data_IF_793347967665
#
_entry.id   IF_793347967665
#
_cell.length_a   1.000
_cell.length_b   1.000
_cell.length_c   1.000
_cell.angle_alpha   90.00
_cell.angle_beta   90.00
_cell.angle_gamma   90.00
#
_symmetry.space_group_name_H-M   'P 1'
#
loop_
_entity.id
_entity.type
_entity.pdbx_description
1 polymer ?
#
# COMPACT_ATOMS: atom_id res chain seq x y z
N UNK A 1 -6.26 -8.07 26.72
CA UNK A 1 -7.21 -7.80 24.98
C UNK A 1 -6.43 -6.49 24.56
N UNK A 2 -5.65 -6.50 23.49
CA UNK A 2 -5.25 -5.45 23.21
C UNK A 2 -6.55 -4.14 22.72
N UNK A 3 -6.64 -2.92 23.17
CA UNK A 3 -7.55 -2.01 22.80
C UNK A 3 -7.77 -1.67 21.54
N UNK A 4 -9.22 -2.05 20.85
CA UNK A 4 -9.56 -1.55 19.65
C UNK A 4 -8.53 0.22 19.10
N UNK A 5 -7.54 0.19 18.01
CA UNK A 5 -6.87 1.05 18.16
C UNK A 5 -7.87 1.79 16.58
N UNK A 6 -7.93 3.23 17.03
CA UNK A 6 -8.59 3.77 15.53
C UNK A 6 -7.56 4.30 14.72
N UNK A 7 -6.30 4.37 14.75
CA UNK A 7 -5.05 4.59 14.14
C UNK A 7 -5.12 3.74 13.44
N UNK A 8 -4.80 2.07 14.28
CA UNK A 8 -4.90 0.79 12.85
C UNK A 8 -6.14 0.36 11.93
N UNK A 9 -6.99 0.81 12.23
CA UNK A 9 -7.82 0.96 11.52
C UNK A 9 -7.91 1.24 10.48
N UNK A 10 -7.62 2.82 10.89
CA UNK A 10 -7.27 4.00 9.47
C UNK A 10 -6.55 3.69 8.73
N UNK A 11 -5.19 3.20 9.40
CA UNK A 11 -3.71 2.44 8.59
C UNK A 11 -4.52 1.37 7.87
N UNK A 12 -4.70 0.55 8.42
CA UNK A 12 -5.32 -0.62 7.58
C UNK A 12 -6.28 -0.31 6.70
N UNK A 13 -7.68 0.69 6.86
CA UNK A 13 -8.33 0.81 5.71
C UNK A 13 -7.55 1.63 4.20
N UNK A 14 -6.69 2.84 4.72
CA UNK A 14 -5.90 3.32 3.67
C UNK A 14 -4.61 2.79 3.01
N UNK A 15 -4.13 2.23 3.32
CA UNK A 15 -2.87 1.26 2.83
C UNK A 15 -3.95 0.55 1.74
N UNK A 16 -4.74 -0.54 2.03
CA UNK A 16 -5.63 -1.55 1.81
C UNK A 16 -6.42 -0.78 0.24
N UNK A 17 -7.09 0.23 0.66
CA UNK A 17 -8.10 1.24 -0.12
C UNK A 17 -6.77 1.73 -1.40
N UNK A 18 -5.82 2.12 -1.17
CA UNK A 18 -4.49 2.78 -1.99
C UNK A 18 -3.70 1.51 -2.81
N UNK A 19 -3.66 0.45 -2.26
CA UNK A 19 -3.13 -1.00 -2.88
C UNK A 19 -4.08 -1.02 -4.10
N UNK A 20 -5.27 -1.84 -3.31
CA UNK A 20 -6.09 -2.42 -4.57
C UNK A 20 -6.97 -1.28 -5.36
N UNK A 21 -6.67 -0.06 -5.22
CA UNK A 21 -6.85 1.44 -6.17
C UNK A 21 -5.96 1.34 -6.92
N UNK A 22 -4.96 0.97 -7.23
CA UNK A 22 -3.97 0.54 -8.29
C UNK A 22 -3.70 -1.06 -9.19
N UNK A 23 -4.38 -1.55 -7.92
CA UNK A 23 -4.84 -3.46 -8.63
C UNK A 23 -6.07 -2.71 -9.85
N UNK A 24 -7.06 -2.14 -9.74
CA UNK A 24 -8.15 -1.62 -10.47
C UNK A 24 -7.42 -0.41 -11.88
N UNK A 25 -6.52 0.15 -11.61
CA UNK A 25 -6.57 1.16 -12.55
C UNK A 25 -4.96 0.30 -13.13
N UNK A 26 -4.31 -0.81 -13.00
CA UNK A 26 -3.74 -1.49 -13.56
C UNK A 26 -4.38 -2.77 -14.40
N UNK A 27 -5.30 -2.88 -14.02
CA UNK A 27 -6.40 -3.90 -14.48
C UNK A 27 -7.29 -3.45 -15.94
N UNK A 28 -7.49 -2.26 -15.55
CA UNK A 28 -8.17 -1.36 -16.54
C UNK A 28 -7.02 -0.91 -17.69
N UNK A 29 -5.62 -0.67 -17.45
CA UNK A 29 -4.42 -0.61 -18.00
C UNK A 29 -4.57 -1.40 -18.82
N UNK A 30 -4.35 -2.43 -18.19
CA UNK A 30 -4.12 -3.85 -19.43
C UNK A 30 -5.36 -4.80 -19.67
N UNK A 31 -6.32 -4.43 -19.49
CA UNK A 31 -7.85 -4.69 -19.75
C UNK A 31 -8.75 -3.96 -20.93
N UNK A 32 -7.55 -2.56 -21.81
CA UNK A 32 -7.91 -2.17 -22.51
C UNK A 32 -8.60 -2.32 -23.74
N UNK A 33 -8.08 -3.96 -24.23
CA UNK A 33 -8.82 -4.44 -25.37
C UNK A 33 -10.07 -5.32 -24.72
N UNK A 34 -10.63 -5.19 -26.01
CA UNK A 34 -12.23 -6.13 -25.90
C UNK A 34 -11.70 -7.62 -25.46
N UNK A 35 -12.32 -7.97 -24.06
CA UNK A 35 -11.93 -9.35 -23.60
C UNK A 35 -11.15 -9.48 -22.63
N UNK A 36 -10.09 -8.53 -22.32
CA UNK A 36 -8.99 -8.79 -21.85
C UNK A 36 -8.87 -8.36 -20.24
N UNK A 37 -10.27 -7.37 -19.86
CA UNK A 37 -10.17 -6.99 -18.84
C UNK A 37 -10.96 -8.33 -17.83
N UNK A 38 -11.83 -9.08 -18.42
CA UNK A 38 -11.99 -10.47 -18.07
C UNK A 38 -10.61 -11.27 -17.18
N UNK A 39 -9.60 -11.41 -18.08
CA UNK A 39 -8.73 -12.10 -17.64
C UNK A 39 -7.44 -11.69 -16.82
N UNK A 40 -7.32 -10.32 -17.05
CA UNK A 40 -6.81 -9.23 -15.88
C UNK A 40 -7.33 -9.58 -14.50
N UNK A 41 -8.52 -9.39 -14.41
CA UNK A 41 -9.43 -9.23 -13.46
C UNK A 41 -9.50 -10.70 -12.73
N UNK A 42 -9.06 -12.00 -13.14
CA UNK A 42 -9.41 -13.30 -12.97
C UNK A 42 -7.90 -13.12 -12.28
N UNK A 43 -6.91 -12.67 -13.06
CA UNK A 43 -5.37 -13.11 -12.60
C UNK A 43 -5.26 -12.61 -11.30
N UNK A 44 -6.04 -11.07 -11.32
CA UNK A 44 -5.10 -9.90 -10.21
C UNK A 44 -6.63 -10.77 -8.73
N UNK A 45 -6.94 -11.55 -8.63
CA UNK A 45 -8.04 -12.05 -7.75
C UNK A 45 -7.28 -13.22 -7.31
N UNK A 46 -6.89 -14.04 -8.27
CA UNK A 46 -5.77 -15.45 -8.11
C UNK A 46 -4.81 -14.65 -7.42
N UNK A 47 -4.04 -13.83 -7.86
CA UNK A 47 -2.44 -13.61 -7.27
C UNK A 47 -3.05 -13.24 -5.68
N UNK A 48 -4.15 -12.35 -5.67
CA UNK A 48 -4.41 -11.67 -4.33
C UNK A 48 -4.96 -12.26 -3.73
N UNK A 49 -5.49 -13.86 -3.48
CA UNK A 49 -5.66 -14.93 -2.95
C UNK A 49 -4.99 -15.91 -2.43
N UNK A 50 -4.07 -16.09 -3.11
CA UNK A 50 -2.60 -16.51 -3.05
C UNK A 50 -1.64 -16.38 -1.71
N UNK A 51 -1.60 -14.60 -1.86
CA UNK A 51 -0.50 -14.08 -1.76
C UNK A 51 -1.22 -13.79 -0.06
N UNK A 52 -2.75 -13.50 0.02
CA UNK A 52 -3.68 -13.56 1.19
C UNK A 52 -3.61 -14.92 2.09
N UNK A 53 -3.92 -16.05 1.52
CA UNK A 53 -3.53 -17.20 2.05
C UNK A 53 -2.42 -18.07 2.75
N UNK A 54 -1.33 -17.46 2.30
CA UNK A 54 0.34 -17.20 2.70
C UNK A 54 0.18 -16.45 4.00
N UNK A 55 -0.25 -15.14 3.83
CA UNK A 55 0.18 -14.46 4.95
C UNK A 55 -0.55 -14.67 6.63
N UNK A 56 -2.27 -14.92 5.97
CA UNK A 56 -3.04 -16.01 7.47
C UNK A 56 -2.18 -17.51 7.57
N UNK A 57 -1.41 -17.83 7.07
CA UNK A 57 -0.71 -19.20 7.02
C UNK A 57 0.27 -18.38 8.15
N UNK A 58 1.41 -17.63 7.82
CA UNK A 58 2.34 -16.71 8.47
C UNK A 58 2.16 -16.17 9.70
N UNK A 59 0.85 -15.65 9.51
CA UNK A 59 0.30 -14.58 10.67
C UNK A 59 -0.12 -15.47 12.37
N UNK A 60 -0.57 -16.89 12.34
CA UNK A 60 -0.59 -17.32 13.13
C UNK A 60 0.69 -17.82 13.51
N UNK A 61 1.69 -17.80 13.09
CA UNK A 61 3.38 -17.89 13.64
C UNK A 61 4.02 -16.89 14.44
N UNK A 62 3.53 -15.67 13.52
CA UNK A 62 3.74 -14.63 14.45
C UNK A 62 3.20 -13.90 16.06
N UNK A 63 2.20 -14.11 16.27
CA UNK A 63 1.20 -14.20 17.02
C UNK A 63 1.85 -15.15 18.42
N UNK A 64 2.64 -15.71 18.35
CA UNK A 64 3.43 -16.33 19.40
C UNK A 64 4.61 -15.71 19.77
N UNK A 65 5.22 -14.78 19.47
CA UNK A 65 6.08 -13.81 19.86
C UNK A 65 6.08 -12.82 20.66
N UNK A 66 6.93 -12.40 22.62
CA UNK A 66 6.49 -11.59 22.72
C UNK A 66 6.27 -10.06 22.20
N UNK A 67 5.22 -9.56 22.85
CA UNK A 67 5.04 -8.14 22.19
C UNK A 67 6.06 -6.81 22.00
N UNK A 68 7.37 -6.43 22.72
CA UNK A 68 7.96 -5.72 22.63
C UNK A 68 8.73 -6.13 21.88
N UNK A 69 9.41 -7.61 21.41
CA UNK A 69 10.23 -7.91 20.29
C UNK A 69 9.18 -8.11 18.58
N UNK A 70 8.03 -8.28 19.49
CA UNK A 70 7.11 -7.95 17.68
C UNK A 70 7.09 -6.81 17.70
N UNK A 71 6.78 -5.64 18.57
CA UNK A 71 6.90 -4.44 17.85
C UNK A 71 8.03 -3.81 17.31
N UNK A 72 8.94 -4.49 17.85
CA UNK A 72 10.47 -4.00 17.12
C UNK A 72 10.40 -4.81 15.86
N UNK A 73 10.34 -5.83 16.01
CA UNK A 73 10.16 -6.42 14.62
C UNK A 73 9.24 -6.05 13.56
N UNK A 74 8.00 -5.66 13.51
CA UNK A 74 7.32 -5.01 13.06
C UNK A 74 7.77 -3.64 12.75
N UNK A 75 8.43 -2.79 13.05
CA UNK A 75 8.52 -1.49 12.91
C UNK A 75 9.80 -1.78 12.20
N UNK A 76 10.70 -2.40 12.04
CA UNK A 76 11.85 -2.76 11.49
C UNK A 76 11.01 -3.32 10.04
N UNK A 77 10.03 -4.04 10.14
CA UNK A 77 9.18 -4.41 8.88
C UNK A 77 8.56 -3.19 7.77
N UNK A 78 8.16 -2.70 8.70
CA UNK A 78 7.35 -1.46 8.49
C UNK A 78 8.43 -0.33 7.76
N UNK A 79 9.33 -0.10 8.51
CA UNK A 79 10.29 0.60 7.98
C UNK A 79 11.15 0.16 6.33
N UNK A 80 11.27 -1.17 6.30
CA UNK A 80 11.78 -1.58 5.11
C UNK A 80 10.77 -1.18 3.69
N UNK A 81 9.55 -1.88 4.40
CA UNK A 81 8.50 -1.56 3.37
C UNK A 81 7.86 -0.17 2.99
N UNK A 82 8.63 0.85 4.10
CA UNK A 82 8.38 2.45 3.99
C UNK A 82 9.49 2.82 2.44
N UNK A 83 10.12 2.29 2.62
CA UNK A 83 11.70 2.61 1.80
C UNK A 83 11.35 2.32 0.27
N UNK A 84 10.97 1.14 0.33
CA UNK A 84 10.31 -0.12 -0.76
C UNK A 84 9.47 1.07 -1.36
N UNK A 85 8.17 1.44 -0.47
CA UNK A 85 7.27 1.88 -1.00
C UNK A 85 7.49 3.83 -1.56
N UNK A 86 8.48 4.62 -0.92
CA UNK A 86 9.25 5.54 -1.41
C UNK A 86 9.53 5.30 -2.58
N UNK A 87 10.31 4.34 -2.94
CA UNK A 87 11.03 4.43 -4.57
C UNK A 87 10.31 3.92 -5.62
N UNK A 88 8.79 2.99 -5.00
CA UNK A 88 7.73 3.05 -5.90
C UNK A 88 6.98 4.43 -5.89
N UNK A 89 6.66 5.27 -4.96
CA UNK A 89 6.29 7.00 -5.16
C UNK A 89 7.36 7.71 -5.73
N UNK A 90 8.68 7.26 -6.24
CA UNK A 90 9.20 8.36 -6.62
C UNK A 90 9.15 8.10 -8.23
N UNK A 91 9.08 6.69 -8.27
CA UNK A 91 8.84 6.10 -9.71
C UNK A 91 7.48 6.44 -10.69
N UNK A 92 6.57 6.41 -9.39
CA UNK A 92 5.28 7.07 -9.81
C UNK A 92 4.77 9.00 -9.94
N UNK A 93 5.35 9.34 -9.47
CA UNK A 93 6.21 10.80 -9.80
C UNK A 93 7.21 11.34 -11.14
N UNK A 94 7.90 10.49 -11.35
CA UNK A 94 8.82 10.00 -12.69
C UNK A 94 7.55 9.78 -14.02
N UNK A 95 7.08 8.92 -13.71
CA UNK A 95 6.27 8.46 -14.62
C UNK A 95 4.41 9.51 -15.21
N UNK A 96 4.52 9.96 -14.14
CA UNK A 96 3.40 11.02 -14.14
C UNK A 96 4.10 12.55 -14.64
N UNK A 97 5.22 12.63 -14.92
CA UNK A 97 5.70 14.02 -15.51
C UNK A 97 6.14 13.13 -16.88
N UNK A 98 6.39 11.85 -17.15
CA UNK A 98 6.87 11.47 -18.59
C UNK A 98 5.32 11.82 -19.60
N UNK A 99 6.16 12.18 -21.36
CA UNK A 99 5.33 12.07 -22.35
C UNK A 99 4.21 11.15 -22.17
N UNK A 100 3.21 11.11 -22.47
CA UNK A 100 2.33 9.56 -23.42
C UNK A 100 2.93 8.57 -23.81
N UNK A 101 3.63 7.59 -23.73
CA UNK A 101 4.02 6.76 -24.53
C UNK A 101 2.97 6.01 -25.83
N UNK A 102 3.61 5.69 -27.07
CA UNK A 102 2.57 4.89 -27.95
C UNK A 102 1.87 3.97 -27.95
N UNK A 103 0.55 3.63 -27.96
CA UNK A 103 0.26 2.42 -28.05
C UNK A 103 1.28 1.20 -28.87
N UNK A 104 1.38 0.15 -27.27
CA UNK A 104 1.73 -0.99 -27.56
C UNK A 104 1.27 -2.29 -28.36
N UNK A 105 1.88 -3.06 -28.89
CA UNK A 105 1.56 -4.34 -29.59
C UNK A 105 -0.22 -4.81 -29.22
N UNK A 106 -0.70 -5.49 -29.82
CA UNK A 106 -1.89 -6.40 -28.93
C UNK A 106 -1.29 -7.57 -28.39
N UNK A 107 -2.05 -7.91 -26.97
CA UNK A 107 -1.21 -8.92 -26.47
C UNK A 107 -2.47 -9.92 -25.89
N UNK A 108 -1.69 -11.15 -26.20
CA UNK A 108 -2.54 -12.33 -25.93
C UNK A 108 -2.99 -12.45 -24.61
N UNK A 109 -4.65 -13.66 -24.60
CA UNK A 109 -5.18 -13.46 -23.31
C UNK A 109 -4.04 -13.89 -21.94
N UNK A 110 -3.55 -15.37 -22.14
CA UNK A 110 -2.88 -15.62 -21.39
C UNK A 110 -1.46 -14.39 -20.67
N UNK A 111 -1.30 -13.68 -21.02
CA UNK A 111 -0.37 -12.66 -21.12
C UNK A 111 -1.06 -11.34 -20.18
N UNK A 112 -2.54 -11.54 -20.11
CA UNK A 112 -3.53 -10.61 -19.29
C UNK A 112 -4.11 -11.31 -18.24
N UNK A 113 -3.87 -12.38 -18.45
CA UNK A 113 -3.84 -13.41 -17.17
C UNK A 113 -2.30 -13.09 -16.33
N UNK A 114 -1.40 -13.45 -16.59
CA UNK A 114 -0.41 -13.16 -15.78
C UNK A 114 -0.15 -11.97 -15.53
N UNK A 115 -0.06 -11.03 -16.11
CA UNK A 115 -0.22 -9.55 -15.80
C UNK A 115 -0.93 -9.24 -14.60
N UNK A 116 -2.47 -9.95 -14.80
CA UNK A 116 -3.30 -9.44 -13.62
C UNK A 116 -2.68 -9.94 -12.62
N UNK A 117 -2.09 -11.37 -12.48
CA UNK A 117 -2.00 -12.17 -11.27
C UNK A 117 -0.56 -11.38 -10.54
N UNK A 118 0.09 -10.62 -11.50
CA UNK A 118 1.75 -10.48 -10.76
C UNK A 118 1.05 -8.82 -10.59
N UNK A 119 0.25 -8.47 -10.51
CA UNK A 119 -0.14 -6.94 -10.26
C UNK A 119 -0.87 -6.78 -8.63
N UNK A 120 -2.01 -8.34 -8.96
CA UNK A 120 -2.90 -8.78 -7.48
C UNK A 120 -2.06 -9.24 -6.72
N UNK A 121 -0.83 -10.36 -7.04
CA UNK A 121 0.27 -10.69 -6.16
C UNK A 121 1.07 -9.42 -5.15
N UNK A 122 1.58 -8.52 -6.27
CA UNK A 122 2.46 -7.24 -5.62
C UNK A 122 1.93 -6.67 -4.92
N UNK A 123 0.31 -6.12 -5.37
CA UNK A 123 -0.13 -4.84 -4.45
C UNK A 123 -0.56 -5.41 -3.39
N UNK A 124 -1.49 -6.77 -2.99
CA UNK A 124 -1.75 -7.53 -1.77
C UNK A 124 -0.52 -7.85 -0.91
N UNK A 125 0.78 -8.18 -1.55
CA UNK A 125 1.99 -8.10 -0.67
C UNK A 125 2.43 -6.72 -0.25
N UNK A 126 2.34 -6.14 -0.86
CA UNK A 126 2.26 -4.28 -0.30
C UNK A 126 1.36 -4.28 0.65
N UNK A 127 0.13 -4.42 0.37
CA UNK A 127 -1.07 -4.61 1.46
C UNK A 127 -0.74 -5.07 3.08
N UNK A 128 -0.59 -6.66 2.65
CA UNK A 128 0.14 -7.59 3.84
C UNK A 128 1.07 -7.22 4.56
N UNK A 129 2.34 -6.40 4.03
CA UNK A 129 3.50 -6.31 4.73
C UNK A 129 3.09 -4.96 6.10
N UNK A 130 2.03 -4.44 5.38
CA UNK A 130 1.37 -3.40 6.60
C UNK A 130 0.33 -4.04 7.55
N UNK A 131 -0.67 -4.94 6.72
CA UNK A 131 -1.35 -5.47 7.69
C UNK A 131 -1.41 -6.55 8.48
N UNK A 132 -0.28 -7.26 8.11
CA UNK A 132 0.39 -8.24 9.33
C UNK A 132 0.97 -7.78 10.34
N UNK A 133 2.10 -6.73 10.46
CA UNK A 133 2.49 -6.30 11.63
C UNK A 133 1.50 -5.85 12.51
N UNK A 134 0.29 -5.04 12.15
CA UNK A 134 -0.77 -4.94 12.81
C UNK A 134 -1.46 -5.90 13.54
N UNK A 135 -1.81 -6.56 12.79
CA UNK A 135 -2.16 -8.49 13.35
C UNK A 135 -1.55 -8.26 14.40
N UNK A 136 -0.11 -8.52 14.18
CA UNK A 136 0.60 -9.28 14.85
C UNK A 136 0.87 -8.49 16.43
N UNK A 137 0.85 -7.11 15.90
CA UNK A 137 1.10 -6.22 17.28
C UNK A 137 -0.25 -6.27 18.38
N UNK A 138 -1.12 -6.76 17.76
CA UNK A 138 -2.42 -6.99 18.76
C UNK A 138 -3.67 -6.79 17.86
N UNK A 139 -3.55 -5.99 17.03
CA UNK A 139 -4.38 -4.73 16.28
C UNK A 139 -5.39 -6.01 15.08
N UNK A 140 -5.53 -7.01 14.73
CA UNK A 140 -6.21 -8.23 14.56
C UNK A 140 -7.73 -7.71 14.04
N UNK A 141 -8.05 -6.90 14.75
CA UNK A 141 -10.08 -6.64 14.44
C UNK A 141 -9.84 -5.72 13.68
N UNK A 142 -8.56 -4.32 13.38
CA UNK A 142 -8.58 -3.27 12.96
C UNK A 142 -7.90 -3.97 11.90
N UNK A 143 -7.10 -3.98 11.84
CA UNK A 143 -6.55 -5.03 10.37
C UNK A 143 -7.58 -5.42 9.70
N UNK A 144 -8.26 -6.26 9.84
CA UNK A 144 -8.98 -7.07 8.88
C UNK A 144 -10.36 -6.04 9.04
N UNK A 145 -11.28 -5.29 10.03
CA UNK A 145 -12.55 -4.63 9.43
C UNK A 145 -12.31 -3.24 8.79
N UNK A 146 -10.37 -2.85 8.86
CA UNK A 146 -9.90 -1.67 7.81
C UNK A 146 -9.98 -2.14 6.37
N UNK A 147 -9.40 -3.58 6.56
CA UNK A 147 -9.42 -4.14 4.89
C UNK A 147 -10.54 -4.52 4.26
N UNK A 148 -11.61 -5.02 5.22
CA UNK A 148 -12.96 -5.21 4.38
C UNK A 148 -13.45 -3.77 3.54
N UNK A 149 -13.25 -2.96 5.30
CA UNK A 149 -13.80 -1.21 4.48
C UNK A 149 -13.47 -0.79 3.71
N UNK A 150 -11.67 -1.00 3.52
CA UNK A 150 -11.19 -0.68 2.27
C UNK A 150 -12.14 -1.61 0.76
N UNK A 151 -12.12 -2.73 0.83
CA UNK A 151 -12.53 -3.19 -0.26
C UNK A 151 -14.08 -3.19 -0.84
N UNK A 152 -15.07 -3.21 0.02
CA UNK A 152 -16.20 -2.31 0.44
C UNK A 152 -16.35 -1.18 -0.52
N UNK A 153 -15.52 -0.48 -0.03
CA UNK A 153 -16.03 0.97 -0.31
C UNK A 153 -14.76 1.62 -2.27
N UNK A 154 -14.03 0.64 -1.83
CA UNK A 154 -13.13 0.50 -3.83
C UNK A 154 -14.73 -0.30 -4.24
N UNK A 155 -15.19 -1.21 -4.10
CA UNK A 155 -16.28 -2.30 -4.49
C UNK A 155 -17.36 -1.43 -5.10
N UNK A 156 -17.79 -0.53 -4.23
CA UNK A 156 -18.97 0.54 -4.57
C UNK A 156 -18.43 1.55 -5.57
N UNK A 157 -17.09 2.49 -5.04
CA UNK A 157 -16.55 3.28 -6.32
C UNK A 157 -16.48 2.75 -7.61
N UNK A 158 -16.04 1.25 -7.98
CA UNK A 158 -15.90 1.12 -9.03
C UNK A 158 -17.24 0.74 -9.88
N UNK A 159 -17.92 0.32 -9.09
CA UNK A 159 -19.49 0.07 -9.31
C UNK A 159 -20.23 1.19 -10.08
N UNK A 160 -20.11 2.69 -9.43
CA UNK A 160 -20.92 3.71 -9.27
C UNK A 160 -20.06 4.98 -10.65
N UNK A 161 -18.33 4.40 -10.14
CA UNK A 161 -17.49 5.84 -11.54
C UNK A 161 -16.31 4.76 -12.02
N UNK A 162 -16.42 3.29 -12.61
CA UNK A 162 -15.88 3.01 -13.39
C UNK A 162 -14.69 3.60 -14.73
N UNK A 163 -15.62 5.19 -14.95
CA UNK A 163 -14.99 6.08 -15.91
C UNK A 163 -14.40 6.93 -15.14
N UNK A 164 -14.49 7.26 -13.92
CA UNK A 164 -13.17 8.16 -14.03
C UNK A 164 -12.53 7.59 -12.74
N UNK A 165 -12.59 6.49 -12.01
CA UNK A 165 -11.40 5.91 -11.40
C UNK A 165 -10.00 5.89 -12.32
N UNK A 166 -9.56 6.04 -13.66
CA UNK A 166 -8.63 6.26 -14.47
C UNK A 166 -8.10 8.01 -14.35
N UNK A 167 -8.87 8.83 -13.44
CA UNK A 167 -8.74 10.20 -13.38
C UNK A 167 -7.49 10.45 -11.96
N UNK A 168 -7.63 9.27 -11.23
CA UNK A 168 -7.08 9.34 -9.48
C UNK A 168 -5.62 9.36 -9.93
N UNK A 169 -5.08 10.73 -9.17
CA UNK A 169 -3.63 10.82 -9.55
C UNK A 169 -2.91 10.01 -8.11
N UNK A 170 -2.63 8.87 -8.88
CA UNK A 170 -1.73 7.86 -7.69
C UNK A 170 -0.56 8.28 -7.21
N UNK A 171 0.49 9.19 -7.42
CA UNK A 171 1.53 9.81 -6.70
C UNK A 171 0.94 9.94 -5.49
N UNK A 172 0.06 10.79 -5.58
CA UNK A 172 -0.18 11.84 -4.19
C UNK A 172 -0.66 10.39 -2.86
N UNK A 173 -1.76 9.54 -3.54
CA UNK A 173 -1.98 8.43 -2.79
C UNK A 173 -1.43 7.19 -2.64
N UNK A 174 0.06 7.34 -3.33
CA UNK A 174 1.41 6.59 -2.42
C UNK A 174 2.20 7.44 -1.60
N UNK A 175 2.09 9.34 -1.73
CA UNK A 175 2.96 10.13 -0.90
C UNK A 175 2.31 9.74 0.37
N UNK A 176 0.61 9.57 0.79
CA UNK A 176 -0.08 10.00 2.03
C UNK A 176 0.29 8.65 2.83
N UNK A 177 -0.14 7.06 1.81
CA UNK A 177 0.84 5.66 2.53
C UNK A 177 2.11 6.07 3.17
N UNK A 178 2.86 6.34 2.19
CA UNK A 178 4.81 6.40 2.32
C UNK A 178 4.53 6.98 3.88
N UNK A 179 4.35 8.02 3.73
CA UNK A 179 4.41 8.88 4.59
C UNK A 179 3.38 8.18 6.02
N UNK A 180 2.49 7.77 6.00
CA UNK A 180 1.51 7.16 7.26
C UNK A 180 2.73 5.93 7.96
N UNK A 181 3.10 5.21 6.74
CA UNK A 181 3.88 3.55 7.03
C UNK A 181 4.96 4.24 8.08
N UNK A 182 5.65 5.49 7.66
CA UNK A 182 7.14 5.84 7.99
C UNK A 182 6.02 6.21 9.63
N UNK A 183 5.40 7.03 9.96
CA UNK A 183 4.87 7.53 11.01
C UNK A 183 4.64 6.57 12.29
N UNK A 184 3.93 5.12 11.46
CA UNK A 184 3.82 4.11 12.64
C UNK A 184 4.87 3.36 12.63
N UNK A 185 5.76 3.12 11.87
CA UNK A 185 7.36 2.43 12.11
C UNK A 185 7.64 3.22 12.98
N UNK A 186 8.16 4.47 12.91
CA UNK A 186 8.67 5.45 14.17
C UNK A 186 8.21 5.67 15.31
N UNK A 187 6.66 5.73 15.47
CA UNK A 187 5.61 5.00 16.15
C UNK A 187 6.19 3.84 17.12
N UNK A 188 5.86 2.69 16.51
CA UNK A 188 6.25 1.11 16.96
C UNK A 188 7.60 1.00 17.45
N UNK A 189 8.63 1.57 17.04
CA UNK A 189 10.01 1.54 17.18
C UNK A 189 10.37 2.67 18.44
N UNK A 190 9.45 3.55 19.27
CA UNK A 190 9.67 3.94 20.05
C UNK A 190 9.11 3.05 21.34
N UNK A 191 7.70 2.96 20.73
CA UNK A 191 6.94 1.57 21.71
C UNK A 191 8.26 0.66 22.66
N UNK A 192 8.50 0.18 21.17
CA UNK A 192 9.23 -0.86 21.46
C UNK A 192 10.85 -0.76 22.11
N UNK A 193 11.36 0.23 22.65
CA UNK A 193 11.95 1.43 23.30
C UNK A 193 11.96 1.65 24.50
N UNK A 194 10.12 1.56 24.62
CA UNK A 194 9.76 2.21 26.03
C UNK A 194 9.29 3.75 25.73
N UNK A 195 9.70 3.97 24.40
CA UNK A 195 9.10 5.71 24.84
C UNK A 195 7.66 6.22 25.10
N UNK A 196 7.34 6.76 26.21
CA UNK A 196 6.27 7.31 26.45
C UNK A 196 5.73 8.78 25.48
N UNK A 197 4.62 7.95 24.59
CA UNK A 197 4.72 9.13 23.27
C UNK A 197 3.23 10.16 24.63
N UNK A 198 3.79 11.19 24.29
CA UNK A 198 2.79 12.29 24.78
C UNK A 198 0.82 11.96 23.82
N UNK A 199 -0.01 11.95 24.71
CA UNK A 199 -1.34 11.91 24.18
C UNK A 199 -1.74 10.52 23.76
N UNK A 200 -0.64 9.38 23.85
CA UNK A 200 -0.64 7.99 23.05
C UNK A 200 -0.71 7.80 21.61
N UNK A 201 -1.56 7.25 21.06
CA UNK A 201 -1.81 6.91 19.46
C UNK A 201 -1.91 8.62 18.91
N UNK A 202 -2.67 9.62 19.60
CA UNK A 202 -3.09 10.78 19.20
C UNK A 202 -1.47 11.46 18.62
N UNK A 203 -0.21 11.18 19.03
CA UNK A 203 1.07 11.56 18.61
C UNK A 203 1.20 10.91 17.04
N UNK A 204 1.04 10.01 16.55
CA UNK A 204 0.88 9.60 15.32
C UNK A 204 0.27 10.76 13.81
N UNK A 205 -0.61 11.62 14.62
CA UNK A 205 -0.82 12.50 13.54
C UNK A 205 0.45 13.97 13.10
N UNK A 206 1.35 14.27 14.38
CA UNK A 206 2.49 15.13 14.55
C UNK A 206 3.36 14.15 13.39
N UNK A 207 3.53 12.82 13.80
CA UNK A 207 4.89 12.20 13.53
C UNK A 207 4.34 11.89 11.69
N UNK A 208 3.17 12.05 11.42
CA UNK A 208 2.39 12.01 9.84
C UNK A 208 2.91 13.21 8.81
N UNK A 209 2.78 14.25 9.88
CA UNK A 209 3.10 15.55 9.21
C UNK A 209 4.20 15.20 8.98
N UNK A 210 5.05 15.12 9.69
CA UNK A 210 6.19 15.50 9.77
C UNK A 210 7.26 14.72 8.35
N UNK A 211 7.07 12.99 8.52
CA UNK A 211 6.76 11.90 7.66
C UNK A 211 6.34 12.99 6.33
N UNK A 212 5.76 13.08 5.99
CA UNK A 212 4.73 13.59 4.88
C UNK A 212 5.60 15.06 4.08
N UNK A 213 6.13 15.74 5.31
CA UNK A 213 7.42 16.70 4.57
C UNK A 213 8.35 16.27 4.50
N UNK A 214 9.01 15.05 5.19
CA UNK A 214 10.03 14.76 4.91
C UNK A 214 10.32 13.79 3.34
N UNK A 215 9.04 13.28 3.14
CA UNK A 215 9.45 12.27 2.09
C UNK A 215 8.77 12.69 0.87
N UNK A 216 8.30 13.73 0.95
CA UNK A 216 7.66 15.04 -0.27
C UNK A 216 9.24 15.76 -0.71
N UNK A 217 10.00 16.17 0.78
CA UNK A 217 10.96 16.94 0.29
C UNK A 217 12.22 16.10 -0.58
N UNK A 218 12.28 14.73 0.31
CA UNK A 218 12.96 13.69 -0.21
C UNK A 218 12.65 13.31 -2.19
N UNK A 219 11.50 13.58 -2.40
CA UNK A 219 10.72 13.46 -3.75
C UNK A 219 10.70 14.40 -4.45
N UNK A 220 10.96 15.58 -4.46
CA UNK A 220 11.45 16.78 -4.97
C UNK A 220 13.02 16.60 -5.37
N UNK A 221 13.95 16.31 -3.99
CA UNK A 221 15.18 16.67 -4.45
C UNK A 221 15.70 15.08 -5.53
N UNK A 222 14.74 14.10 -5.30
CA UNK A 222 15.67 13.32 -6.57
C UNK A 222 14.61 13.19 -7.77
N UNK A 223 13.70 14.13 -8.11
CA UNK A 223 13.18 14.81 -9.31
C UNK A 223 14.22 15.51 -9.93
N UNK A 224 14.68 16.39 -8.57
CA UNK A 224 15.91 17.73 -9.27
C UNK A 224 16.95 16.95 -9.85
N UNK A 225 17.44 16.03 -9.15
CA UNK A 225 18.55 14.96 -9.57
C UNK A 225 18.64 14.44 -10.47
N UNK A 226 17.47 14.26 -11.82
CA UNK A 226 17.30 13.45 -12.86
C UNK A 226 16.76 14.52 -13.61
N UNK A 227 17.00 16.14 -14.11
CA UNK A 227 16.68 16.86 -14.83
C UNK A 227 18.06 16.79 -16.03
N UNK A 228 18.33 16.39 -17.30
CA UNK A 228 19.06 17.17 -18.26
C UNK A 228 19.68 18.18 -17.21
N UNK A 229 20.64 18.38 -17.46
CA UNK A 229 21.61 19.49 -17.59
C UNK A 229 21.52 20.40 -19.08
N UNK A 230 20.58 21.23 -19.24
CA UNK A 230 20.34 22.25 -20.22
C UNK A 230 22.33 21.81 -21.07
N UNK A 231 22.39 22.02 -21.77
CA UNK A 231 23.42 22.06 -22.63
C UNK A 231 23.65 23.21 -23.26
#
# INVERSE_FOLDING_TARGET
MAAFSLGALILAFLVTLIEYSEVVILIYALGAERGALRYASIGAAAGSAVVAAIAIGAGSALVALPSSELLGASAIVLFAFGIFLFRSTLRSYRRARAPPSAPGPKIAPPVHFAGGFTVGAIETTEAVAVLLPLAAGGQQVAAVVGALAAGVSLGIAVALVHERIRRIKTPWLKLGATSLIFSFATFWAGEALHVTWPYGEVFLIPLFVVALLVVRGAIEAGLRRTRPVPT
#
